data_IF_964971940591
#
_entry.id   IF_964971940591
#
_cell.length_a   1.000
_cell.length_b   1.000
_cell.length_c   1.000
_cell.angle_alpha   90.00
_cell.angle_beta   90.00
_cell.angle_gamma   90.00
#
_symmetry.space_group_name_H-M   'P 1'
#
loop_
_entity.id
_entity.type
_entity.pdbx_description
1 polymer ?
#
# COMPACT_ATOMS: atom_id res chain seq x y z
N UNK A 1 7.12 -3.30 1.86
CA UNK A 1 7.28 -2.08 2.71
C UNK A 1 8.17 -0.77 2.36
N UNK A 2 9.40 -1.30 2.00
CA UNK A 2 10.07 0.06 1.73
C UNK A 2 9.43 0.99 1.23
N UNK A 3 8.76 1.23 0.30
CA UNK A 3 7.91 2.35 -0.57
C UNK A 3 6.88 3.02 0.96
N UNK A 4 6.21 2.49 1.32
CA UNK A 4 5.53 2.83 2.55
C UNK A 4 6.29 3.70 3.33
N UNK A 5 7.41 3.10 3.71
CA UNK A 5 8.18 3.85 4.79
C UNK A 5 8.59 4.92 4.60
N UNK A 6 8.90 5.39 3.27
CA UNK A 6 9.35 5.92 2.15
C UNK A 6 8.76 7.31 2.42
N UNK A 7 7.31 6.73 1.43
CA UNK A 7 5.83 7.92 1.82
C UNK A 7 5.79 8.68 2.83
N UNK A 8 6.34 7.53 4.07
CA UNK A 8 5.41 8.23 5.30
C UNK A 8 6.47 8.79 6.04
N UNK A 9 7.54 8.27 5.98
CA UNK A 9 8.94 9.50 6.68
C UNK A 9 8.89 11.17 5.31
N UNK A 10 8.57 10.57 4.21
CA UNK A 10 8.34 12.15 3.28
C UNK A 10 7.33 13.05 3.87
N UNK A 11 6.27 12.18 4.18
CA UNK A 11 5.30 13.19 5.01
C UNK A 11 5.81 14.00 5.87
N UNK A 12 6.26 12.93 7.15
CA UNK A 12 6.77 13.53 8.16
C UNK A 12 7.49 14.38 7.81
N UNK A 13 8.83 14.24 7.36
CA UNK A 13 9.92 15.27 6.90
C UNK A 13 9.51 16.56 6.35
N UNK A 14 8.21 17.00 5.37
CA UNK A 14 7.60 17.81 5.16
C UNK A 14 6.67 18.58 6.04
N UNK A 15 5.75 17.98 6.43
CA UNK A 15 5.90 19.00 8.30
C UNK A 15 6.19 19.11 9.06
N UNK A 16 7.54 18.85 9.61
CA UNK A 16 8.56 18.84 10.19
C UNK A 16 9.57 20.21 9.53
N UNK A 17 9.35 20.31 8.17
CA UNK A 17 9.73 21.85 7.41
C UNK A 17 8.86 22.85 7.21
N UNK A 18 7.79 22.59 8.32
CA UNK A 18 6.74 23.63 8.32
C UNK A 18 5.89 24.18 7.14
N UNK A 19 6.11 23.06 6.05
CA UNK A 19 4.97 23.31 4.78
C UNK A 19 3.35 22.54 5.59
N UNK A 20 2.85 22.95 4.99
CA UNK A 20 0.96 22.06 5.11
C UNK A 20 0.55 22.31 6.40
N UNK A 21 -0.45 21.14 6.76
CA UNK A 21 -1.07 21.24 7.67
C UNK A 21 -0.30 19.69 7.99
N UNK A 22 -1.11 19.31 9.37
CA UNK A 22 -0.99 17.90 9.32
C UNK A 22 -1.81 16.78 9.13
N UNK A 23 -2.77 17.15 7.90
CA UNK A 23 -3.37 16.29 7.05
C UNK A 23 -4.41 15.32 7.63
N UNK A 24 -4.45 15.45 8.82
CA UNK A 24 -5.40 14.53 9.99
C UNK A 24 -7.68 15.50 10.05
N UNK A 25 -8.07 16.18 9.42
CA UNK A 25 -9.41 16.67 9.78
C UNK A 25 -10.02 15.86 10.17
N UNK A 26 -10.30 14.36 9.72
CA UNK A 26 -11.89 13.57 10.11
C UNK A 26 -11.39 13.38 11.66
N UNK A 27 -10.22 13.76 12.68
CA UNK A 27 -10.02 13.23 13.76
C UNK A 27 -9.88 14.42 14.47
N UNK A 28 -9.48 16.03 13.95
CA UNK A 28 -9.91 16.89 14.70
C UNK A 28 -7.59 17.64 14.39
N UNK A 29 -7.10 16.84 13.85
CA UNK A 29 -5.72 17.13 14.01
C UNK A 29 -5.36 17.83 12.48
N UNK A 30 -5.82 19.10 12.21
CA UNK A 30 -5.12 19.76 10.94
C UNK A 30 -4.88 21.01 11.38
N UNK A 31 -3.91 20.93 12.60
CA UNK A 31 -3.52 22.48 12.52
C UNK A 31 -2.35 22.51 11.52
N UNK A 32 -1.69 23.55 11.29
CA UNK A 32 -0.28 24.19 10.69
C UNK A 32 0.72 23.17 11.17
N UNK A 33 1.35 22.85 10.02
CA UNK A 33 2.63 22.40 10.66
C UNK A 33 3.74 23.01 11.35
N UNK A 34 4.44 22.78 12.66
CA UNK A 34 5.35 23.75 13.23
C UNK A 34 7.05 23.06 12.84
N UNK A 35 7.84 23.89 12.10
CA UNK A 35 9.23 23.48 11.72
C UNK A 35 9.76 23.24 12.95
N UNK A 36 10.37 21.72 12.90
CA UNK A 36 11.10 21.02 13.60
C UNK A 36 12.52 20.16 13.22
N UNK A 37 12.77 21.13 11.69
CA UNK A 37 13.63 20.49 11.20
C UNK A 37 15.19 20.10 11.81
N UNK A 38 15.19 21.11 12.56
CA UNK A 38 16.54 21.36 13.60
C UNK A 38 16.47 20.34 15.10
N UNK A 39 14.92 19.63 15.28
CA UNK A 39 14.96 18.28 16.28
C UNK A 39 15.11 17.06 15.73
N UNK A 40 16.60 16.40 15.80
CA UNK A 40 16.65 15.00 14.90
C UNK A 40 15.59 14.19 15.49
N UNK A 41 14.54 13.72 14.45
CA UNK A 41 14.19 12.39 14.60
C UNK A 41 14.35 11.24 14.65
N UNK A 42 14.36 10.20 15.63
CA UNK A 42 14.27 8.82 15.49
C UNK A 42 13.49 8.27 14.46
N UNK A 43 13.85 6.82 13.68
CA UNK A 43 13.18 6.43 13.36
C UNK A 43 12.35 5.26 14.32
N UNK A 44 12.76 5.07 15.18
CA UNK A 44 11.62 4.28 16.06
C UNK A 44 11.19 4.74 17.23
N UNK A 45 10.56 5.78 16.80
CA UNK A 45 9.87 6.92 17.37
C UNK A 45 8.21 6.52 17.58
N UNK A 46 7.91 6.93 18.97
CA UNK A 46 6.28 6.94 18.97
C UNK A 46 5.46 8.22 18.85
N UNK A 47 6.34 8.97 18.52
CA UNK A 47 5.32 10.50 17.98
C UNK A 47 4.42 10.14 17.31
N UNK A 48 3.07 10.98 17.40
CA UNK A 48 2.28 11.40 16.99
C UNK A 48 2.42 11.24 15.01
N UNK A 49 2.21 10.42 14.02
CA UNK A 49 2.33 10.90 12.59
C UNK A 49 1.01 11.50 11.86
N UNK A 50 1.68 12.14 11.25
CA UNK A 50 0.78 13.12 9.96
C UNK A 50 0.34 12.60 9.01
N UNK A 51 -0.82 12.72 8.51
CA UNK A 51 -1.52 12.36 7.54
C UNK A 51 -0.61 11.97 6.63
N UNK A 52 -0.62 13.50 5.72
CA UNK A 52 0.65 14.08 4.78
C UNK A 52 -0.68 13.91 3.51
N UNK A 53 0.08 14.68 2.21
CA UNK A 53 -0.72 14.72 1.13
C UNK A 53 -0.38 14.09 -0.08
N UNK A 54 0.82 13.38 0.19
CA UNK A 54 1.59 12.35 -0.87
C UNK A 54 0.75 11.33 -0.60
N UNK A 55 0.22 10.54 -1.31
CA UNK A 55 -0.73 9.17 -1.50
C UNK A 55 0.84 8.34 -1.31
N UNK A 56 0.63 7.15 -0.98
CA UNK A 56 0.94 5.68 -1.35
C UNK A 56 1.31 5.51 -2.33
N UNK A 57 1.92 5.16 -3.57
CA UNK A 57 1.40 4.44 -5.03
C UNK A 57 2.45 3.48 -4.68
N UNK A 58 1.55 1.97 -5.16
CA UNK A 58 1.77 0.80 -6.12
C UNK A 58 1.40 0.39 -7.21
N UNK A 59 2.34 -0.09 -8.11
CA UNK A 59 2.20 -1.28 -9.16
C UNK A 59 0.81 -2.38 -8.81
N UNK A 60 0.43 -2.17 -9.71
CA UNK A 60 -1.26 -3.09 -9.61
C UNK A 60 -0.31 -4.44 -10.12
N UNK A 61 -0.28 -5.92 -9.51
CA UNK A 61 0.29 -6.60 -10.19
C UNK A 61 -0.47 -7.50 -11.14
N UNK A 62 -1.76 -7.74 -10.74
CA UNK A 62 -2.72 -8.01 -11.29
C UNK A 62 -4.09 -7.23 -11.57
N UNK A 63 -4.82 -7.02 -12.42
CA UNK A 63 -5.84 -6.23 -12.62
C UNK A 63 -7.20 -7.75 -13.13
N UNK A 64 -8.41 -7.09 -12.41
CA UNK A 64 -9.67 -8.24 -12.97
C UNK A 64 -10.85 -7.47 -13.24
N UNK A 65 -11.82 -7.83 -13.71
CA UNK A 65 -12.85 -7.14 -14.49
C UNK A 65 -14.17 -7.21 -13.18
N UNK A 66 -13.66 -8.05 -11.81
CA UNK A 66 -14.72 -8.47 -10.76
C UNK A 66 -14.44 -8.17 -9.68
N UNK A 67 -15.48 -7.52 -8.68
CA UNK A 67 -15.14 -6.72 -7.31
C UNK A 67 -14.74 -7.87 -6.71
N UNK A 68 -13.53 -7.57 -5.93
CA UNK A 68 -12.87 -8.33 -5.32
C UNK A 68 -13.39 -7.53 -3.88
N UNK A 69 -13.89 -8.60 -2.61
CA UNK A 69 -14.70 -8.80 -1.39
C UNK A 69 -13.75 -8.84 -0.43
N UNK A 70 -12.83 -10.19 -0.28
CA UNK A 70 -12.06 -10.40 0.36
C UNK A 70 -10.40 -10.65 -0.82
N UNK A 71 -9.73 -10.40 0.50
CA UNK A 71 -7.77 -11.13 0.16
C UNK A 71 -7.19 -11.91 1.07
N UNK A 72 -6.57 -12.88 0.57
CA UNK A 72 -5.74 -13.86 1.60
C UNK A 72 -4.75 -14.50 0.78
N UNK A 73 -3.46 -14.24 1.07
CA UNK A 73 -1.99 -14.70 0.70
C UNK A 73 -1.59 -16.25 1.41
N UNK A 74 -0.55 -16.73 0.49
CA UNK A 74 0.13 -17.94 0.71
C UNK A 74 1.46 -17.41 0.46
N UNK A 75 2.68 -16.99 1.77
CA UNK A 75 4.09 -16.83 1.47
C UNK A 75 5.03 -17.78 0.41
N UNK A 76 4.97 -18.79 1.13
CA UNK A 76 5.40 -20.02 -0.09
C UNK A 76 4.66 -21.07 -0.39
N UNK A 77 4.17 -21.33 -1.70
CA UNK A 77 4.70 -20.82 -2.29
C UNK A 77 3.46 -19.47 -2.58
N UNK A 78 4.14 -18.32 -3.14
CA UNK A 78 3.46 -17.19 -3.46
C UNK A 78 2.50 -16.82 -4.25
N UNK A 79 1.34 -17.53 -3.63
CA UNK A 79 0.04 -17.56 -3.77
C UNK A 79 -0.97 -16.21 -3.39
N UNK A 80 -1.59 -15.37 -4.16
CA UNK A 80 -2.96 -14.51 -3.58
C UNK A 80 -3.93 -15.08 -3.68
N UNK A 81 -5.13 -15.13 -2.97
CA UNK A 81 -6.57 -15.63 -3.08
C UNK A 81 -7.04 -15.06 -3.17
N UNK A 82 -8.42 -14.34 -4.08
CA UNK A 82 -9.50 -13.37 -4.11
C UNK A 82 -10.89 -13.76 -3.94
N UNK A 83 -11.35 -13.66 -3.00
CA UNK A 83 -13.10 -13.54 -3.11
C UNK A 83 -13.66 -12.87 -3.97
N UNK A 84 -14.61 -12.96 -4.66
CA UNK A 84 -15.73 -11.88 -5.41
C UNK A 84 -17.14 -12.14 -4.90
N UNK A 85 -17.27 -11.02 -5.48
CA UNK A 85 -18.80 -10.75 -4.84
C UNK A 85 -19.94 -11.96 -5.45
N UNK A 86 -19.53 -12.06 -6.51
CA UNK A 86 -20.27 -13.23 -7.21
C UNK A 86 -19.63 -14.42 -6.78
N UNK A 87 -19.39 -15.06 -5.62
CA UNK A 87 -18.82 -16.20 -4.19
C UNK A 87 -17.93 -16.74 -4.82
N UNK A 88 -17.35 -16.54 -6.20
CA UNK A 88 -15.90 -17.13 -6.80
C UNK A 88 -15.00 -16.58 -5.98
N UNK A 89 -13.89 -18.28 -5.99
CA UNK A 89 -12.41 -17.65 -5.28
C UNK A 89 -11.40 -17.73 -7.05
N UNK A 90 -10.63 -16.52 -6.84
CA UNK A 90 -9.36 -16.25 -7.76
C UNK A 90 -8.36 -16.95 -7.17
N UNK A 91 -7.37 -17.51 -7.77
CA UNK A 91 -6.13 -17.96 -7.18
C UNK A 91 -5.04 -17.38 -8.50
N UNK A 92 -3.92 -16.45 -7.82
CA UNK A 92 -2.87 -16.30 -8.71
C UNK A 92 -1.86 -16.35 -8.23
N UNK A 93 -0.63 -16.79 -9.11
CA UNK A 93 0.68 -17.22 -8.43
C UNK A 93 1.19 -16.22 -9.02
N UNK A 94 1.91 -15.34 -7.81
CA UNK A 94 2.95 -14.46 -7.97
C UNK A 94 4.02 -14.35 -7.99
N UNK A 95 5.02 -14.48 -9.11
CA UNK A 95 6.19 -14.42 -9.77
C UNK A 95 6.66 -12.87 -9.89
N UNK A 96 7.84 -12.96 -9.11
CA UNK A 96 8.50 -11.73 -9.26
C UNK A 96 8.97 -12.17 -10.36
N UNK A 97 8.92 -11.13 -11.63
CA UNK A 97 9.39 -10.92 -12.85
C UNK A 97 10.24 -9.48 -12.45
N UNK A 98 11.01 -9.44 -11.94
CA UNK A 98 12.22 -8.13 -11.77
C UNK A 98 12.60 -7.69 -13.30
N UNK A 99 11.66 -7.35 -13.98
CA UNK A 99 12.05 -6.42 -15.42
C UNK A 99 10.95 -5.21 -15.31
N UNK A 100 11.12 -4.31 -15.32
CA UNK A 100 10.10 -2.90 -15.80
C UNK A 100 10.14 -2.96 -17.19
N UNK A 101 8.91 -3.62 -17.57
CA UNK A 101 8.21 -2.85 -18.84
C UNK A 101 8.19 -4.16 -20.23
N UNK A 102 7.65 -5.50 -19.62
CA UNK A 102 7.13 -6.12 -20.33
C UNK A 102 5.48 -6.84 -19.96
N UNK A 103 4.83 -6.36 -20.61
CA UNK A 103 3.81 -7.29 -20.82
C UNK A 103 3.68 -8.22 -20.83
N UNK A 104 4.02 -9.59 -20.21
CA UNK A 104 3.88 -10.93 -20.97
C UNK A 104 2.99 -11.62 -19.97
N UNK A 105 1.60 -11.94 -20.74
CA UNK A 105 0.48 -12.37 -20.38
C UNK A 105 0.55 -13.77 -19.45
N UNK A 106 0.19 -13.04 -18.11
CA UNK A 106 -0.39 -13.64 -16.91
C UNK A 106 -1.13 -15.48 -16.91
N UNK A 107 -0.94 -16.49 -17.49
CA UNK A 107 -1.89 -17.75 -17.75
C UNK A 107 -2.24 -18.08 -16.30
N UNK A 108 -3.23 -17.27 -16.48
CA UNK A 108 -4.70 -17.91 -15.22
C UNK A 108 -4.97 -18.91 -15.33
N UNK A 109 -4.61 -20.05 -14.35
CA UNK A 109 -5.27 -21.02 -14.42
C UNK A 109 -6.37 -21.83 -13.48
N UNK A 110 -7.45 -21.10 -13.48
CA UNK A 110 -8.33 -21.40 -12.23
C UNK A 110 -8.51 -22.64 -11.93
N UNK A 111 -8.30 -23.32 -11.16
CA UNK A 111 -8.82 -24.58 -10.76
C UNK A 111 -10.10 -24.63 -10.01
N UNK A 112 -11.50 -24.72 -10.52
CA UNK A 112 -12.43 -25.34 -9.85
C UNK A 112 -12.41 -26.10 -9.32
N UNK A 113 -12.60 -25.99 -8.03
CA UNK A 113 -13.01 -27.52 -6.97
C UNK A 113 -14.35 -27.43 -6.91
N UNK A 114 -14.99 -28.21 -7.31
CA UNK A 114 -16.37 -29.01 -7.20
C UNK A 114 -16.32 -29.91 -6.32
N UNK A 115 -16.73 -30.07 -4.85
CA UNK A 115 -17.54 -31.20 -4.37
C UNK A 115 -18.58 -32.03 -5.35
#
# INVERSE_FOLDING_TARGET
MQRLKLTFWYNIDRCRGGADSIGLPHVGRDAKCINKSRIPLDEETCELGVGGSIEAVEVAVVEVDQKITALSGVVSPRIVLAGTEDGQILQSHLALDSTPGHNKGWRVRFVRHMP
#
